data_IF_837014924320
#
_entry.id   IF_837014924320
#
_cell.length_a   1.000
_cell.length_b   1.000
_cell.length_c   1.000
_cell.angle_alpha   90.00
_cell.angle_beta   90.00
_cell.angle_gamma   90.00
#
_symmetry.space_group_name_H-M   'P 1'
#
loop_
_entity.id
_entity.type
_entity.pdbx_description
1 polymer ?
#
# COMPACT_ATOMS: atom_id res chain seq x y z
N UNK A 1 -7.91 -21.32 16.39
CA UNK A 1 -8.17 -20.33 15.09
C UNK A 1 -9.12 -20.15 14.55
N UNK A 2 -10.37 -18.98 15.30
CA UNK A 2 -11.47 -18.97 15.26
C UNK A 2 -12.21 -18.84 13.81
N UNK A 3 -12.26 -19.38 12.40
CA UNK A 3 -12.74 -18.83 11.51
C UNK A 3 -14.03 -18.44 11.40
N UNK A 4 -14.74 -17.53 12.36
CA UNK A 4 -16.17 -17.25 12.66
C UNK A 4 -16.13 -15.38 12.23
N UNK A 5 -14.55 -15.02 12.38
CA UNK A 5 -14.28 -13.70 12.66
C UNK A 5 -14.66 -13.37 11.06
N UNK A 6 -14.57 -14.41 10.12
CA UNK A 6 -14.41 -14.02 8.51
C UNK A 6 -16.24 -13.74 8.00
N UNK A 7 -16.95 -14.31 8.90
CA UNK A 7 -18.55 -14.01 8.19
C UNK A 7 -18.81 -12.45 9.12
N UNK A 8 -18.24 -11.88 10.21
CA UNK A 8 -18.48 -10.68 10.37
C UNK A 8 -17.84 -9.24 10.00
N UNK A 9 -16.12 -9.65 8.86
CA UNK A 9 -15.78 -8.54 8.02
C UNK A 9 -16.35 -7.60 7.31
N UNK A 10 -16.20 -6.35 7.32
CA UNK A 10 -16.98 -5.42 6.69
C UNK A 10 -16.05 -5.64 5.12
N UNK A 11 -16.82 -6.54 4.73
CA UNK A 11 -15.99 -6.50 2.96
C UNK A 11 -16.36 -5.09 2.35
N UNK A 12 -17.11 -3.86 2.60
CA UNK A 12 -17.33 -2.61 1.92
C UNK A 12 -15.97 -2.08 2.01
N UNK A 13 -15.64 -1.72 3.39
CA UNK A 13 -14.25 -1.35 4.39
C UNK A 13 -13.33 -1.83 3.24
N UNK A 14 -13.34 -2.77 3.21
CA UNK A 14 -12.06 -3.80 2.49
C UNK A 14 -12.19 -3.24 1.20
N UNK A 15 -13.11 -2.86 0.35
CA UNK A 15 -13.45 -2.30 -1.07
C UNK A 15 -12.85 -0.64 -1.01
N UNK A 16 -13.16 -0.05 -0.03
CA UNK A 16 -13.31 1.23 0.23
C UNK A 16 -11.64 1.38 0.57
N UNK A 17 -11.33 0.48 1.31
CA UNK A 17 -9.68 0.91 1.77
C UNK A 17 -8.76 0.21 0.52
N UNK A 18 -8.94 -0.71 -0.54
CA UNK A 18 -8.31 -0.91 -1.97
C UNK A 18 -8.10 0.07 -3.05
N UNK A 19 -9.53 0.80 -2.80
CA UNK A 19 -10.02 2.15 -3.65
C UNK A 19 -9.06 3.60 -3.13
N UNK A 20 -8.66 3.60 -2.13
CA UNK A 20 -7.89 4.55 -1.80
C UNK A 20 -6.85 4.32 -1.56
N UNK A 21 -6.01 3.14 -1.46
CA UNK A 21 -4.92 2.51 -2.18
C UNK A 21 -4.28 3.18 -3.39
N UNK A 22 -5.38 2.21 -4.05
CA UNK A 22 -4.86 2.49 -6.04
C UNK A 22 -5.33 4.05 -5.98
N UNK A 23 -5.96 4.86 -5.36
CA UNK A 23 -6.29 6.26 -6.13
C UNK A 23 -4.78 6.68 -5.42
N UNK A 24 -4.24 6.96 -4.28
CA UNK A 24 -3.43 7.11 -3.19
C UNK A 24 -2.12 7.24 -4.31
N UNK A 25 -2.03 5.79 -4.75
CA UNK A 25 -1.20 5.34 -5.80
C UNK A 25 -0.92 6.31 -7.05
N UNK A 26 -2.08 6.09 -8.01
CA UNK A 26 -2.41 7.05 -9.15
C UNK A 26 -1.88 8.47 -8.76
N UNK A 27 -2.36 9.34 -7.55
CA UNK A 27 -1.68 10.63 -7.49
C UNK A 27 -0.14 11.04 -7.19
N UNK A 28 -0.21 9.66 -6.30
CA UNK A 28 1.29 9.69 -5.65
C UNK A 28 2.55 9.65 -7.26
N UNK A 29 1.83 8.35 -7.79
CA UNK A 29 3.08 8.66 -9.15
C UNK A 29 2.41 9.35 -10.21
N UNK A 30 2.01 9.94 -10.50
CA UNK A 30 1.57 11.06 -10.87
C UNK A 30 3.03 12.15 -11.35
N UNK A 31 2.53 12.83 -12.47
CA UNK A 31 3.51 13.73 -12.93
C UNK A 31 3.35 14.93 -11.71
N UNK A 32 2.16 15.53 -11.44
CA UNK A 32 2.22 16.96 -10.40
C UNK A 32 3.28 15.78 -8.69
N UNK A 33 3.63 14.95 -8.44
CA UNK A 33 4.16 14.28 -6.99
C UNK A 33 5.77 13.60 -7.79
N UNK A 34 5.57 12.54 -8.09
CA UNK A 34 6.62 11.55 -7.71
C UNK A 34 7.20 11.03 -9.35
N UNK A 35 6.53 11.05 -10.22
CA UNK A 35 6.61 10.73 -11.35
C UNK A 35 7.72 10.58 -12.18
N UNK A 36 8.01 11.83 -12.58
CA UNK A 36 9.37 12.05 -13.13
C UNK A 36 10.38 11.78 -12.44
N UNK A 37 11.29 11.72 -10.85
CA UNK A 37 11.88 11.26 -10.89
C UNK A 37 12.00 9.72 -10.01
N UNK A 38 10.89 9.14 -10.56
CA UNK A 38 10.44 7.70 -10.21
C UNK A 38 10.99 6.93 -11.38
N UNK A 39 10.61 7.34 -12.36
CA UNK A 39 10.50 6.98 -13.84
C UNK A 39 12.19 7.14 -14.48
N UNK A 40 13.06 8.61 -13.87
CA UNK A 40 14.20 8.74 -14.11
C UNK A 40 15.15 7.97 -13.48
N UNK A 41 14.94 7.43 -12.29
CA UNK A 41 15.83 6.55 -11.45
C UNK A 41 15.41 5.23 -11.70
N UNK A 42 14.39 4.58 -12.61
CA UNK A 42 14.37 3.50 -13.53
C UNK A 42 14.71 2.65 -14.48
N UNK A 43 15.15 4.33 -14.80
CA UNK A 43 15.46 4.41 -16.50
C UNK A 43 13.91 3.98 -17.77
N UNK A 44 13.10 4.29 -17.07
CA UNK A 44 11.75 4.01 -17.71
C UNK A 44 11.36 5.17 -18.50
N UNK A 45 11.68 5.06 -19.80
CA UNK A 45 11.18 5.95 -20.89
C UNK A 45 9.61 6.34 -21.29
N UNK A 46 8.67 7.37 -21.09
CA UNK A 46 7.34 7.43 -20.64
C UNK A 46 6.74 7.23 -22.83
N UNK A 47 7.29 7.82 -23.60
CA UNK A 47 7.48 7.39 -24.72
C UNK A 47 7.43 5.83 -25.49
N UNK A 48 8.02 5.21 -24.77
CA UNK A 48 8.02 3.40 -24.82
C UNK A 48 7.25 2.56 -23.72
N UNK A 49 6.28 3.08 -23.43
CA UNK A 49 5.43 2.57 -22.67
C UNK A 49 4.05 2.03 -23.53
N UNK A 50 4.27 0.99 -23.15
CA UNK A 50 2.89 0.22 -23.69
C UNK A 50 1.60 0.15 -23.29
N UNK A 51 0.89 0.76 -23.57
CA UNK A 51 -0.24 1.06 -23.01
C UNK A 51 -1.02 -0.54 -21.90
N UNK A 52 -1.29 -1.37 -22.94
CA UNK A 52 -1.07 -2.41 -22.70
C UNK A 52 -0.50 -3.03 -20.95
N UNK A 53 0.64 -2.77 -20.96
CA UNK A 53 1.58 -3.03 -19.81
C UNK A 53 0.83 -1.84 -18.68
N UNK A 54 0.40 -0.64 -18.56
CA UNK A 54 -0.33 0.05 -18.19
C UNK A 54 -1.25 -0.67 -17.35
N UNK A 55 -2.10 -1.19 -18.31
CA UNK A 55 -3.51 -1.77 -17.89
C UNK A 55 -3.63 -2.57 -17.18
N UNK A 56 -2.81 -3.47 -17.80
CA UNK A 56 -1.97 -4.70 -16.99
C UNK A 56 -1.98 -4.53 -15.47
N UNK A 57 -0.55 -3.61 -14.94
CA UNK A 57 -0.34 -2.36 -14.12
C UNK A 57 -1.35 -2.15 -13.36
N UNK A 58 -2.61 -1.59 -13.37
CA UNK A 58 -3.18 -1.10 -12.89
C UNK A 58 -3.97 -1.90 -12.26
N UNK A 59 -4.88 -3.01 -13.24
CA UNK A 59 -5.86 -3.90 -12.55
C UNK A 59 -4.76 -4.68 -11.56
N UNK A 60 -3.37 -4.78 -12.16
CA UNK A 60 -2.26 -5.70 -10.76
C UNK A 60 -2.70 -5.04 -9.23
N UNK A 61 -2.59 -4.09 -9.16
CA UNK A 61 -2.50 -3.05 -8.56
C UNK A 61 -3.61 -3.12 -7.64
N UNK A 62 -4.74 -2.77 -8.48
CA UNK A 62 -5.86 -2.82 -7.71
C UNK A 62 -6.40 -4.63 -7.15
N UNK A 63 -6.34 -5.37 -7.32
CA UNK A 63 -5.92 -6.70 -6.94
C UNK A 63 -5.52 -6.64 -5.60
N UNK A 64 -3.95 -6.61 -6.23
CA UNK A 64 -3.08 -6.58 -4.81
C UNK A 64 -3.67 -5.84 -3.23
N UNK A 65 -4.30 -4.32 -3.77
CA UNK A 65 -4.50 -3.53 -2.97
C UNK A 65 -5.72 -4.19 -2.14
N UNK A 66 -6.70 -4.88 -2.58
CA UNK A 66 -7.75 -5.54 -1.85
C UNK A 66 -7.11 -7.06 -1.43
N UNK A 67 -5.77 -7.70 -2.13
CA UNK A 67 -5.33 -8.68 -0.93
C UNK A 67 -4.64 -7.55 0.18
N UNK A 68 -3.79 -6.84 0.72
CA UNK A 68 -3.53 -6.00 1.46
C UNK A 68 -4.71 -5.66 2.58
N UNK A 69 -5.59 -4.89 1.73
CA UNK A 69 -7.09 -4.31 2.89
C UNK A 69 -7.35 -5.38 3.82
N UNK A 70 -7.69 -6.88 2.68
CA UNK A 70 -8.27 -8.02 3.26
C UNK A 70 -6.99 -8.55 4.70
N UNK A 71 -6.07 -8.43 4.54
CA UNK A 71 -5.17 -8.71 5.22
C UNK A 71 -4.88 -7.99 6.85
N UNK A 72 -4.98 -6.77 6.22
CA UNK A 72 -4.53 -5.55 7.11
C UNK A 72 -5.84 -5.62 8.29
N UNK A 73 -6.92 -6.02 7.51
CA UNK A 73 -8.02 -6.07 8.45
C UNK A 73 -8.01 -7.30 9.30
N UNK A 74 -7.60 -8.41 9.24
CA UNK A 74 -7.01 -9.40 10.23
C UNK A 74 -6.04 -9.14 11.11
N UNK A 75 -5.32 -8.17 11.07
CA UNK A 75 -3.99 -7.73 11.86
C UNK A 75 -5.16 -6.77 12.67
N UNK A 76 -5.64 -6.14 12.38
CA UNK A 76 -6.63 -5.00 12.77
C UNK A 76 -7.55 -5.24 13.88
N UNK A 77 -8.32 -6.66 13.60
CA UNK A 77 -8.88 -7.80 14.69
C UNK A 77 -8.51 -8.21 15.19
N UNK A 78 -7.23 -8.83 15.38
CA UNK A 78 -6.46 -9.51 15.91
C UNK A 78 -5.92 -8.97 17.13
N UNK A 79 -5.34 -7.35 16.59
CA UNK A 79 -4.61 -6.47 17.69
C UNK A 79 -6.01 -5.95 18.61
N UNK A 80 -7.61 -6.20 18.06
CA UNK A 80 -8.68 -5.37 19.10
C UNK A 80 -8.74 -3.72 18.38
N UNK A 81 -7.61 -3.52 17.84
CA UNK A 81 -7.33 -1.94 16.95
C UNK A 81 -8.99 -1.54 17.14
N UNK A 82 -9.31 -0.40 17.31
CA UNK A 82 -10.66 0.21 17.31
C UNK A 82 -10.89 1.73 16.94
N UNK A 83 -9.68 2.23 17.29
CA UNK A 83 -9.83 4.12 17.11
C UNK A 83 -8.78 3.90 15.83
N UNK A 84 -9.14 5.01 15.67
CA UNK A 84 -8.12 5.63 14.01
C UNK A 84 -6.65 5.49 14.35
N UNK A 85 -6.17 5.98 15.64
CA UNK A 85 -4.58 6.15 16.32
C UNK A 85 -4.03 4.46 16.68
N UNK A 86 -5.28 3.85 16.80
CA UNK A 86 -4.97 2.21 17.03
C UNK A 86 -4.44 1.61 16.06
N UNK A 87 -5.66 1.86 14.99
CA UNK A 87 -5.48 1.42 13.47
C UNK A 87 -4.11 1.63 12.84
N UNK A 88 -4.13 3.13 12.69
CA UNK A 88 -2.65 3.86 11.66
C UNK A 88 -1.70 2.82 12.39
N UNK A 89 -1.78 2.68 14.29
CA UNK A 89 -0.34 2.50 14.88
C UNK A 89 -0.17 1.11 14.07
N UNK A 90 -1.33 -0.19 13.71
CA UNK A 90 -1.30 -1.42 13.11
C UNK A 90 -0.52 -1.14 11.85
N UNK A 91 -1.11 -0.05 10.89
CA UNK A 91 -0.52 0.09 9.87
C UNK A 91 1.03 0.08 9.64
N UNK A 92 1.13 1.22 10.59
CA UNK A 92 2.79 1.55 10.67
C UNK A 92 3.95 0.07 11.15
N UNK A 93 3.25 -0.16 12.12
CA UNK A 93 4.42 -1.57 12.33
C UNK A 93 3.79 -2.74 11.32
N UNK A 94 2.79 -2.92 10.38
CA UNK A 94 2.78 -3.70 9.62
C UNK A 94 4.00 -3.23 8.42
N UNK A 95 3.93 -1.86 7.80
CA UNK A 95 4.81 -1.19 7.05
C UNK A 95 6.25 -0.96 7.99
N UNK A 96 6.23 -0.99 8.80
CA UNK A 96 8.06 -1.01 9.24
C UNK A 96 8.57 -2.54 9.12
N UNK A 97 8.04 -3.73 9.73
CA UNK A 97 8.26 -5.09 9.19
C UNK A 97 8.24 -5.63 8.38
N UNK A 98 7.61 -5.03 7.37
CA UNK A 98 6.86 -6.08 5.92
C UNK A 98 7.43 -4.90 4.70
N UNK A 99 7.32 -3.69 5.02
CA UNK A 99 7.39 -3.15 3.79
C UNK A 99 9.61 -2.56 4.25
N UNK A 100 9.69 -2.04 5.44
CA UNK A 100 10.77 -0.80 5.09
C UNK A 100 11.93 -2.03 5.37
N UNK A 101 11.63 -2.65 6.21
CA UNK A 101 12.92 -3.69 6.67
C UNK A 101 12.77 -4.78 5.82
N UNK A 102 12.47 -5.28 4.77
CA UNK A 102 12.94 -5.73 3.70
C UNK A 102 13.37 -5.17 2.54
N UNK A 103 12.88 -4.06 2.13
CA UNK A 103 13.28 -3.06 1.25
C UNK A 103 14.71 -2.41 1.25
N UNK A 104 14.42 -1.95 2.30
CA UNK A 104 15.96 -1.08 2.65
C UNK A 104 17.29 -1.65 2.29
N UNK A 105 17.57 -2.65 2.77
CA UNK A 105 18.84 -3.59 2.38
C UNK A 105 18.66 -3.93 0.80
N UNK A 106 17.56 -4.25 0.68
CA UNK A 106 17.48 -4.99 -1.30
C UNK A 106 17.79 -3.49 -2.24
N UNK A 107 17.48 -2.65 -1.23
CA UNK A 107 17.41 -1.32 -2.45
C UNK A 107 19.07 -1.38 -2.72
N UNK A 108 20.10 -1.12 -1.29
CA UNK A 108 21.50 -1.28 -1.59
C UNK A 108 21.79 -2.26 -2.47
N UNK A 109 21.68 -3.55 -1.87
CA UNK A 109 22.34 -4.64 -2.93
C UNK A 109 21.99 -4.51 -4.42
N UNK A 110 21.01 -3.93 -5.05
CA UNK A 110 20.60 -3.84 -6.23
C UNK A 110 21.34 -2.55 -6.67
N UNK A 111 22.01 -1.82 -5.67
CA UNK A 111 22.66 -0.66 -6.08
C UNK A 111 21.31 0.66 -6.38
N UNK A 112 20.79 0.55 -6.18
CA UNK A 112 19.13 1.85 -6.18
C UNK A 112 19.51 3.34 -5.13
N UNK A 113 18.96 4.18 -5.96
CA UNK A 113 19.18 5.16 -4.43
C UNK A 113 18.01 5.22 -3.79
N UNK A 114 18.33 5.34 -2.02
CA UNK A 114 17.37 6.12 -1.19
C UNK A 114 16.56 6.61 -1.70
N UNK A 115 16.99 7.54 -2.36
CA UNK A 115 15.12 8.43 -3.06
C UNK A 115 13.97 7.51 -3.45
N UNK A 116 14.75 6.57 -3.86
CA UNK A 116 13.58 5.45 -5.02
C UNK A 116 12.44 4.85 -4.26
N UNK A 117 13.47 4.24 -2.55
CA UNK A 117 13.38 3.96 -1.47
C UNK A 117 12.64 4.71 -0.82
N UNK A 118 12.78 5.65 -0.60
CA UNK A 118 11.92 6.65 0.18
C UNK A 118 10.65 6.72 -0.40
N UNK A 119 10.64 6.95 -2.17
CA UNK A 119 9.40 7.59 -2.45
C UNK A 119 8.32 6.01 -2.88
N UNK A 120 8.84 4.90 -2.94
CA UNK A 120 7.85 3.72 -2.84
C UNK A 120 7.40 3.33 -1.16
N UNK A 121 8.33 3.04 -0.65
CA UNK A 121 8.14 3.18 0.69
C UNK A 121 7.25 4.14 1.80
N UNK A 122 7.47 5.28 1.33
CA UNK A 122 6.83 6.39 1.81
C UNK A 122 5.04 6.08 1.11
N UNK A 123 4.84 6.10 0.20
CA UNK A 123 3.60 5.72 -0.11
C UNK A 123 3.00 4.72 0.65
N UNK A 124 3.40 3.19 0.68
CA UNK A 124 2.73 2.39 1.19
C UNK A 124 2.85 2.86 2.81
N UNK A 125 3.91 3.65 3.48
CA UNK A 125 3.55 4.14 4.96
C UNK A 125 2.38 5.46 4.96
N UNK A 126 1.66 5.91 4.39
CA UNK A 126 0.78 7.03 4.19
C UNK A 126 -0.35 6.00 3.57
N UNK A 127 -0.16 5.16 3.15
CA UNK A 127 -1.37 4.18 2.29
C UNK A 127 -1.52 3.47 3.47
N UNK A 128 -0.57 2.94 4.33
CA UNK A 128 -1.09 1.82 5.59
C UNK A 128 -1.63 2.85 7.41
N UNK A 129 -1.45 3.88 7.10
CA UNK A 129 -1.72 4.67 8.27
C UNK A 129 -3.44 5.30 7.91
N UNK A 130 -3.54 5.52 6.30
CA UNK A 130 -4.92 5.63 6.35
C UNK A 130 -5.67 4.97 6.20
N UNK A 131 -5.56 3.52 5.85
CA UNK A 131 -6.21 2.41 5.62
C UNK A 131 -6.35 1.71 7.06
N UNK A 132 -5.24 1.47 7.97
CA UNK A 132 -5.55 1.03 8.89
C UNK A 132 -6.57 1.93 9.95
N UNK A 133 -6.55 3.04 10.22
CA UNK A 133 -7.35 3.82 10.33
C UNK A 133 -8.33 3.45 10.11
N UNK A 134 -9.10 3.83 9.28
CA UNK A 134 -10.32 3.20 8.33
C UNK A 134 -10.75 2.09 9.06
N UNK A 135 -9.58 0.91 8.76
CA UNK A 135 -10.54 -0.38 8.59
C UNK A 135 -10.54 -0.47 9.97
N UNK A 136 -9.62 0.34 11.57
CA UNK A 136 -10.12 -0.11 12.86
C UNK A 136 -11.65 0.83 13.14
N UNK A 137 -12.10 2.10 12.60
CA UNK A 137 -13.16 2.48 12.78
C UNK A 137 -14.59 2.17 12.08
N UNK A 138 -14.23 1.60 11.02
CA UNK A 138 -15.15 0.66 10.35
C UNK A 138 -15.19 -0.81 10.12
N UNK A 139 -15.24 -1.50 10.73
CA UNK A 139 -15.06 -3.08 10.69
C UNK A 139 -15.99 -3.50 10.87
#
# INVERSE_FOLDING_TARGET
>A
MDIHHLHHMNHLAILVSALILWLLGAIWYSPALFAKPWMAMLGINPEHGKHKSMVYGMISSFLGDLVLSFVLLHFILWSEASSWGTGAFVGFIGWLGFIAAPNFPQGIYEGRPFKLFAINAGYWLVGLLVTGGLLAVWR
#
